data_IF_908818662669
#
_entry.id   IF_908818662669
#
_cell.length_a   1.000
_cell.length_b   1.000
_cell.length_c   1.000
_cell.angle_alpha   90.00
_cell.angle_beta   90.00
_cell.angle_gamma   90.00
#
_symmetry.space_group_name_H-M   'P 1'
#
loop_
_entity.id
_entity.type
_entity.pdbx_description
1 polymer ?
#
# COMPACT_ATOMS: atom_id res chain seq x y z
N UNK A 1 8.70 4.36 47.37
CA UNK A 1 8.11 4.14 46.34
C UNK A 1 8.76 5.51 45.75
N UNK A 2 9.96 6.06 45.53
CA UNK A 2 9.89 7.41 45.41
C UNK A 2 9.33 8.06 44.21
N UNK A 3 9.32 9.66 44.17
CA UNK A 3 8.93 10.50 42.99
C UNK A 3 10.07 10.46 41.76
N UNK A 4 11.24 10.10 41.97
CA UNK A 4 12.22 9.91 41.50
C UNK A 4 12.18 8.93 40.22
N UNK A 5 11.39 8.07 40.83
CA UNK A 5 11.28 6.26 40.29
C UNK A 5 10.54 6.80 38.79
N UNK A 6 9.35 7.20 39.29
CA UNK A 6 8.04 8.04 38.25
C UNK A 6 8.68 9.06 37.15
N UNK A 7 9.42 10.01 37.32
CA UNK A 7 9.94 10.36 36.83
C UNK A 7 11.37 10.23 35.32
N UNK A 8 12.15 9.45 35.98
CA UNK A 8 13.27 8.26 34.93
C UNK A 8 12.09 7.39 34.49
N UNK A 9 11.08 6.47 34.59
CA UNK A 9 10.19 6.24 34.12
C UNK A 9 9.59 6.84 32.62
N UNK A 10 9.02 8.35 33.05
CA UNK A 10 8.26 9.14 32.36
C UNK A 10 9.78 9.76 31.17
N UNK A 11 10.88 9.76 31.27
CA UNK A 11 11.91 9.89 30.64
C UNK A 11 11.86 8.83 29.13
N UNK A 12 11.96 7.45 30.00
CA UNK A 12 12.29 6.60 29.33
C UNK A 12 11.32 6.01 28.11
N UNK A 13 10.11 6.58 28.97
CA UNK A 13 9.19 6.35 28.25
C UNK A 13 8.76 7.55 27.17
N UNK A 14 9.15 8.59 27.42
CA UNK A 14 9.09 10.03 26.78
C UNK A 14 10.38 9.81 25.44
N UNK A 15 11.46 9.11 25.86
CA UNK A 15 12.62 8.80 25.04
C UNK A 15 12.21 7.85 23.66
N UNK A 16 11.54 6.96 24.22
CA UNK A 16 10.99 5.82 23.67
C UNK A 16 9.51 5.78 22.37
N UNK A 17 9.23 6.87 22.86
CA UNK A 17 8.21 7.42 22.30
C UNK A 17 7.91 8.83 21.72
N UNK A 18 9.75 9.43 22.02
CA UNK A 18 10.06 10.73 20.86
C UNK A 18 10.33 10.04 19.36
N UNK A 19 10.14 8.87 19.42
CA UNK A 19 10.74 8.38 17.80
C UNK A 19 9.15 7.80 17.38
N UNK A 20 7.36 7.88 17.95
CA UNK A 20 6.93 7.35 17.83
C UNK A 20 5.66 8.76 17.75
N UNK A 21 5.61 10.30 17.10
CA UNK A 21 4.41 10.30 16.85
C UNK A 21 5.05 11.80 15.99
N UNK A 22 4.30 12.12 14.88
CA UNK A 22 4.08 12.02 13.62
C UNK A 22 4.45 13.13 12.78
N UNK A 23 5.33 13.50 11.59
CA UNK A 23 5.12 14.55 10.74
C UNK A 23 3.90 13.98 9.96
N UNK A 24 3.06 14.79 10.13
CA UNK A 24 1.99 15.73 9.59
C UNK A 24 2.01 15.10 8.27
N UNK A 25 0.35 14.70 8.12
CA UNK A 25 -0.78 14.83 7.97
C UNK A 25 -0.51 15.37 6.24
N UNK A 26 -1.28 14.85 5.83
CA UNK A 26 -1.94 15.46 4.27
C UNK A 26 -3.28 15.21 4.69
N UNK A 27 -4.39 16.34 5.13
CA UNK A 27 -5.47 16.10 5.76
C UNK A 27 -6.66 14.90 4.65
N UNK A 28 -7.68 15.00 5.38
CA UNK A 28 -8.56 13.95 4.81
C UNK A 28 -9.62 14.51 4.30
N UNK A 29 -10.23 14.37 2.90
CA UNK A 29 -11.61 14.92 2.53
C UNK A 29 -11.82 13.61 1.77
N UNK A 30 -13.07 13.10 1.97
CA UNK A 30 -14.21 12.17 1.51
C UNK A 30 -14.03 10.51 1.82
N UNK A 31 -13.76 10.05 2.91
CA UNK A 31 -14.35 8.38 3.50
C UNK A 31 -15.58 8.91 4.44
N UNK A 32 -16.99 9.46 3.71
CA UNK A 32 -17.88 9.99 4.49
C UNK A 32 -19.21 9.04 3.92
N UNK A 33 -18.98 8.22 3.52
CA UNK A 33 -20.24 7.29 3.22
C UNK A 33 -19.94 5.71 3.59
N UNK A 34 -20.78 5.22 4.29
CA UNK A 34 -20.53 3.30 4.94
C UNK A 34 -19.66 3.88 6.00
N UNK A 35 -20.25 4.04 7.08
CA UNK A 35 -19.79 3.96 8.32
C UNK A 35 -21.04 3.90 9.60
N UNK A 36 -22.12 4.15 9.11
CA UNK A 36 -23.44 4.34 10.15
C UNK A 36 -24.64 3.56 9.48
N UNK A 37 -24.31 2.61 9.56
CA UNK A 37 -25.24 1.41 9.32
C UNK A 37 -24.86 -0.03 9.64
N UNK A 38 -24.23 -0.10 10.16
CA UNK A 38 -23.38 -1.56 10.51
C UNK A 38 -24.05 -2.37 11.46
N UNK A 39 -24.77 -1.03 13.03
CA UNK A 39 -25.01 -1.79 13.89
C UNK A 39 -26.62 -1.71 13.87
N UNK A 40 -27.40 -1.66 12.83
CA UNK A 40 -28.64 -1.82 12.87
C UNK A 40 -28.59 -3.15 11.99
N UNK A 41 -28.16 -3.64 10.92
CA UNK A 41 -27.73 -4.43 9.85
C UNK A 41 -27.57 -5.76 10.56
N UNK A 42 -27.07 -6.31 11.90
CA UNK A 42 -26.58 -7.27 12.58
C UNK A 42 -28.16 -8.08 12.88
N UNK A 43 -29.00 -7.37 13.07
CA UNK A 43 -30.52 -7.76 13.59
C UNK A 43 -31.05 -8.15 12.62
N UNK A 44 -30.89 -8.26 11.24
CA UNK A 44 -32.16 -8.50 9.95
C UNK A 44 -31.34 -9.84 9.77
N UNK A 45 -30.34 -10.24 10.00
CA UNK A 45 -29.07 -11.44 9.75
C UNK A 45 -29.62 -13.01 10.47
N UNK A 46 -31.14 -12.93 11.25
CA UNK A 46 -31.79 -14.12 11.47
C UNK A 46 -32.41 -14.59 10.56
N UNK A 47 -33.35 -13.53 9.71
CA UNK A 47 -34.65 -14.24 8.97
C UNK A 47 -34.14 -14.13 7.49
N UNK A 48 -33.30 -14.17 6.80
CA UNK A 48 -32.89 -14.30 5.53
C UNK A 48 -31.89 -15.61 4.82
N UNK A 49 -31.79 -16.65 5.90
CA UNK A 49 -31.16 -17.82 5.51
C UNK A 49 -31.32 -18.41 4.04
N UNK A 50 -32.25 -18.22 3.43
CA UNK A 50 -32.64 -18.63 2.04
C UNK A 50 -32.14 -17.96 1.02
N UNK A 51 -31.98 -16.34 0.75
CA UNK A 51 -31.50 -15.89 -0.37
C UNK A 51 -30.10 -15.94 -0.58
N UNK A 52 -28.97 -16.44 0.31
CA UNK A 52 -27.67 -16.35 0.28
C UNK A 52 -27.27 -17.40 -0.59
N UNK A 53 -28.28 -18.24 -0.74
CA UNK A 53 -28.13 -19.67 -1.65
C UNK A 53 -28.01 -19.17 -3.01
N UNK A 54 -27.95 -18.03 -3.47
CA UNK A 54 -28.22 -17.40 -5.10
C UNK A 54 -26.99 -16.71 -5.15
N UNK A 55 -26.71 -16.42 -4.29
CA UNK A 55 -25.31 -15.74 -4.67
C UNK A 55 -24.01 -16.75 -4.64
N UNK A 56 -23.88 -17.81 -3.90
CA UNK A 56 -22.58 -19.06 -3.82
C UNK A 56 -22.84 -19.97 -4.59
N UNK A 57 -23.52 -19.86 -5.79
CA UNK A 57 -23.99 -20.65 -6.77
C UNK A 57 -24.53 -20.37 -8.28
N UNK A 58 -24.07 -19.01 -8.57
CA UNK A 58 -23.28 -19.01 -9.98
C UNK A 58 -22.15 -19.55 -10.22
N UNK A 59 -21.84 -20.44 -10.52
CA UNK A 59 -20.66 -20.86 -11.14
C UNK A 59 -20.10 -19.73 -12.37
N UNK A 60 -18.31 -19.10 -12.08
CA UNK A 60 -18.02 -18.71 -12.75
C UNK A 60 -17.40 -19.46 -13.84
N UNK A 61 -18.66 -19.93 -14.45
CA UNK A 61 -18.31 -20.58 -15.99
C UNK A 61 -19.12 -19.08 -16.66
N UNK A 62 -18.63 -18.20 -16.70
CA UNK A 62 -18.89 -16.96 -18.21
C UNK A 62 -17.53 -18.12 -18.76
N UNK A 63 -18.00 -18.25 -19.57
CA UNK A 63 -16.59 -18.59 -20.83
C UNK A 63 -15.85 -17.60 -21.68
N UNK A 64 -15.07 -17.02 -21.00
CA UNK A 64 -14.09 -16.25 -21.12
C UNK A 64 -13.62 -16.23 -22.55
N UNK A 65 -14.32 -15.38 -23.37
CA UNK A 65 -14.30 -15.60 -25.22
C UNK A 65 -12.72 -14.58 -25.01
N UNK A 66 -11.87 -15.34 -25.48
CA UNK A 66 -10.42 -14.34 -25.57
C UNK A 66 -10.42 -13.57 -26.73
N UNK A 67 -10.75 -14.00 -28.31
CA UNK A 67 -11.36 -13.23 -28.93
C UNK A 67 -11.75 -12.11 -28.56
N UNK A 68 -13.06 -12.18 -28.10
CA UNK A 68 -13.61 -11.13 -28.10
C UNK A 68 -12.53 -9.83 -26.90
N UNK A 69 -12.33 -10.63 -26.27
CA UNK A 69 -11.25 -9.76 -25.10
C UNK A 69 -10.22 -9.31 -25.27
N UNK A 70 -9.64 -9.84 -26.18
CA UNK A 70 -8.68 -9.23 -27.68
C UNK A 70 -8.81 -8.17 -28.23
N UNK A 71 -9.99 -7.88 -28.98
CA UNK A 71 -10.61 -6.67 -29.91
C UNK A 71 -11.03 -5.85 -28.70
N UNK A 72 -11.44 -5.75 -27.48
CA UNK A 72 -11.85 -5.01 -26.76
C UNK A 72 -10.19 -4.13 -26.19
N UNK A 73 -9.81 -5.04 -25.72
CA UNK A 73 -7.97 -4.55 -25.56
C UNK A 73 -7.87 -3.56 -26.49
N UNK A 74 -7.84 -4.01 -27.93
CA UNK A 74 -7.62 -3.57 -28.92
C UNK A 74 -8.27 -2.13 -29.21
N UNK A 75 -9.30 -2.32 -29.07
CA UNK A 75 -9.93 -0.79 -28.71
C UNK A 75 -9.27 -0.08 -27.42
N UNK A 76 -9.34 0.07 -26.51
CA UNK A 76 -8.82 0.63 -25.44
C UNK A 76 -7.37 0.95 -25.24
N UNK A 77 -6.52 0.53 -26.34
CA UNK A 77 -5.29 0.60 -26.39
C UNK A 77 -5.04 1.69 -27.80
N UNK A 78 -5.72 1.31 -28.61
CA UNK A 78 -6.45 2.29 -29.53
C UNK A 78 -6.55 3.72 -28.80
N UNK A 79 -7.22 4.29 -28.38
CA UNK A 79 -7.87 4.91 -27.49
C UNK A 79 -6.86 5.69 -26.82
N UNK A 80 -5.82 4.72 -26.45
CA UNK A 80 -4.34 4.99 -25.40
C UNK A 80 -3.70 5.79 -26.26
N UNK A 81 -3.76 5.20 -27.11
CA UNK A 81 -2.88 5.91 -28.17
C UNK A 81 -2.56 7.29 -28.57
N UNK A 82 -4.38 7.50 -28.94
CA UNK A 82 -4.63 9.27 -29.62
C UNK A 82 -4.40 9.94 -28.24
N UNK A 83 -4.51 9.41 -26.99
CA UNK A 83 -4.70 10.03 -25.99
C UNK A 83 -3.30 10.31 -25.42
N UNK A 84 -2.57 9.17 -26.09
CA UNK A 84 -0.76 9.62 -25.27
C UNK A 84 -0.31 10.77 -26.91
N UNK A 85 -0.98 10.65 -27.81
CA UNK A 85 -0.14 12.41 -28.89
C UNK A 85 -0.49 13.59 -28.28
N UNK A 86 -1.21 13.65 -27.17
CA UNK A 86 -1.16 14.83 -26.59
C UNK A 86 0.03 14.93 -25.48
N UNK A 87 0.15 14.19 -25.08
CA UNK A 87 1.69 14.05 -24.45
C UNK A 87 2.91 14.09 -25.29
N UNK A 88 3.49 14.98 -24.94
CA UNK A 88 4.77 14.78 -25.66
C UNK A 88 6.08 13.78 -25.25
N UNK A 89 6.87 13.14 -26.41
CA UNK A 89 7.08 12.36 -26.07
C UNK A 89 8.19 12.31 -25.04
N UNK A 90 8.86 13.26 -25.01
CA UNK A 90 9.98 13.76 -24.48
C UNK A 90 9.72 14.01 -22.67
N UNK A 91 8.07 13.31 -22.38
CA UNK A 91 7.67 13.07 -21.13
C UNK A 91 6.77 11.96 -21.17
N UNK A 92 6.79 10.41 -22.02
CA UNK A 92 6.57 9.40 -21.48
C UNK A 92 7.42 8.84 -20.41
N UNK A 93 8.54 9.43 -20.26
CA UNK A 93 9.07 8.89 -19.27
C UNK A 93 9.24 9.15 -17.55
N UNK A 94 8.06 10.58 -17.49
CA UNK A 94 8.02 10.94 -16.23
C UNK A 94 5.84 10.53 -16.05
N UNK A 95 5.75 9.49 -14.85
CA UNK A 95 4.49 9.46 -14.89
C UNK A 95 3.45 9.97 -14.73
N UNK A 96 4.01 11.29 -14.06
CA UNK A 96 3.32 12.65 -13.98
C UNK A 96 2.59 12.78 -15.06
N UNK A 97 3.06 13.32 -16.24
CA UNK A 97 2.35 13.58 -17.31
C UNK A 97 1.33 12.47 -18.30
N UNK A 98 1.67 11.30 -17.61
CA UNK A 98 0.27 9.84 -18.40
C UNK A 98 -0.27 9.24 -17.46
N UNK A 99 -0.11 9.90 -16.18
CA UNK A 99 -0.94 8.50 -15.25
C UNK A 99 -2.32 8.98 -15.52
N UNK A 100 -2.57 9.90 -16.22
CA UNK A 100 -4.13 10.05 -16.09
C UNK A 100 -4.59 9.26 -17.47
N UNK A 101 -4.17 9.18 -18.56
CA UNK A 101 -4.43 8.81 -19.54
C UNK A 101 -4.12 7.05 -19.34
N UNK A 102 -3.07 6.28 -18.34
CA UNK A 102 -3.14 5.29 -18.21
C UNK A 102 -3.97 4.98 -17.35
N UNK A 103 -4.01 5.64 -16.35
CA UNK A 103 -5.47 5.16 -15.59
C UNK A 103 -6.64 5.09 -16.44
N UNK A 104 -7.32 5.36 -17.00
CA UNK A 104 -7.91 5.55 -18.47
C UNK A 104 -8.25 4.33 -18.81
N UNK A 105 -6.92 3.73 -19.74
CA UNK A 105 -6.30 2.35 -20.17
C UNK A 105 -6.58 1.49 -19.33
N UNK A 106 -6.25 1.42 -18.01
CA UNK A 106 -6.27 0.62 -17.43
C UNK A 106 -7.58 0.28 -16.80
N UNK A 107 -8.39 1.11 -16.62
CA UNK A 107 -10.10 1.24 -15.99
C UNK A 107 -11.02 0.70 -17.47
N UNK A 108 -10.37 1.22 -18.43
CA UNK A 108 -11.38 0.13 -19.79
C UNK A 108 -10.95 -0.97 -19.84
N UNK A 109 -9.51 -1.15 -19.25
CA UNK A 109 -9.24 -2.82 -19.66
C UNK A 109 -9.77 -3.59 -18.54
N UNK A 110 -9.99 -2.97 -17.63
CA UNK A 110 -10.75 -3.69 -16.44
C UNK A 110 -12.14 -3.73 -17.04
N UNK A 111 -12.84 -3.06 -17.06
CA UNK A 111 -14.32 -2.50 -17.67
C UNK A 111 -15.00 -3.67 -18.40
N UNK A 112 -13.71 -3.93 -19.66
CA UNK A 112 -14.35 -4.94 -20.71
C UNK A 112 -14.00 -6.23 -20.23
N UNK A 113 -13.15 -6.68 -19.24
CA UNK A 113 -12.54 -8.00 -19.06
C UNK A 113 -13.88 -8.63 -18.26
N UNK A 114 -14.78 -7.28 -17.09
CA UNK A 114 -15.63 -7.87 -15.95
C UNK A 114 -16.65 -7.96 -16.99
N UNK A 115 -17.27 -6.86 -18.00
CA UNK A 115 -18.44 -7.12 -18.96
C UNK A 115 -18.41 -8.61 -19.53
N UNK A 116 -17.68 -9.00 -20.18
CA UNK A 116 -16.97 -10.50 -21.12
C UNK A 116 -17.06 -11.42 -20.06
N UNK A 117 -17.17 -11.26 -18.25
CA UNK A 117 -16.69 -11.60 -17.34
C UNK A 117 -15.82 -12.70 -17.41
N UNK A 118 -14.33 -12.45 -18.09
CA UNK A 118 -13.26 -12.92 -17.90
C UNK A 118 -12.86 -11.81 -16.26
N UNK A 119 -11.97 -12.93 -15.74
CA UNK A 119 -11.30 -12.25 -14.93
C UNK A 119 -9.89 -11.27 -15.02
N UNK A 120 -10.00 -10.15 -14.59
CA UNK A 120 -8.82 -9.08 -14.36
C UNK A 120 -7.71 -9.11 -13.18
N UNK A 121 -6.39 -9.14 -13.59
CA UNK A 121 -5.88 -9.04 -14.99
C UNK A 121 -5.78 -10.38 -15.48
N UNK A 122 -6.08 -10.68 -17.06
CA UNK A 122 -5.97 -11.92 -17.22
C UNK A 122 -4.29 -11.81 -18.58
N UNK A 123 -4.07 -13.30 -19.00
CA UNK A 123 -2.74 -13.29 -19.91
C UNK A 123 -3.14 -12.61 -20.91
N UNK A 124 -4.45 -12.41 -21.95
CA UNK A 124 -4.59 -11.96 -22.96
C UNK A 124 -4.32 -9.83 -22.62
N UNK A 125 -4.52 -9.92 -21.55
CA UNK A 125 -4.63 -8.31 -20.80
C UNK A 125 -3.24 -7.80 -20.75
N UNK A 126 -2.47 -8.64 -20.05
CA UNK A 126 -0.96 -8.72 -19.24
C UNK A 126 -0.48 -8.81 -20.48
N UNK A 127 -0.47 -9.52 -21.75
CA UNK A 127 0.18 -8.99 -22.65
C UNK A 127 0.30 -8.05 -23.90
N UNK A 128 -1.35 -7.88 -23.38
CA UNK A 128 -1.79 -6.74 -24.25
C UNK A 128 -0.75 -5.24 -23.82
N UNK A 129 -0.73 -5.16 -22.47
CA UNK A 129 -0.51 -4.33 -21.41
C UNK A 129 1.27 -4.32 -22.07
N UNK A 130 1.73 -5.17 -22.03
CA UNK A 130 3.36 -5.46 -22.28
C UNK A 130 3.49 -4.48 -23.29
N UNK A 131 2.74 -5.13 -24.53
CA UNK A 131 3.07 -4.40 -25.72
C UNK A 131 2.87 -3.18 -25.89
N UNK A 132 1.94 -2.01 -25.42
CA UNK A 132 1.89 -0.86 -24.97
C UNK A 132 3.08 -0.25 -24.50
N UNK A 133 3.45 -1.06 -23.37
CA UNK A 133 4.98 -0.69 -22.79
C UNK A 133 5.97 -0.76 -23.18
N UNK A 134 6.26 -1.60 -24.06
CA UNK A 134 7.04 -1.49 -25.33
C UNK A 134 7.18 -0.72 -26.09
N UNK A 135 6.02 -0.18 -26.69
CA UNK A 135 5.40 0.74 -27.41
C UNK A 135 5.98 2.34 -27.04
N UNK A 136 5.92 2.70 -26.08
CA UNK A 136 5.68 3.80 -25.62
C UNK A 136 6.92 4.04 -24.31
N UNK A 137 7.54 3.30 -23.70
CA UNK A 137 8.05 3.34 -22.73
C UNK A 137 9.58 2.69 -22.85
N UNK A 138 9.70 1.69 -24.14
CA UNK A 138 10.95 0.90 -24.08
C UNK A 138 12.31 1.57 -23.78
N UNK A 139 12.41 2.90 -23.99
CA UNK A 139 14.30 3.69 -23.81
C UNK A 139 13.76 4.17 -22.71
N UNK A 140 12.82 3.86 -21.55
CA UNK A 140 12.81 4.67 -20.48
C UNK A 140 13.91 4.27 -19.53
N UNK A 141 14.87 4.28 -18.97
CA UNK A 141 15.57 4.13 -17.66
C UNK A 141 14.63 4.15 -16.65
N UNK A 142 14.52 3.23 -15.71
CA UNK A 142 13.64 3.30 -14.29
C UNK A 142 14.80 3.67 -13.47
N UNK A 143 14.70 5.29 -13.35
CA UNK A 143 15.64 5.31 -12.00
C UNK A 143 15.00 5.30 -10.93
N UNK A 144 15.32 4.16 -10.34
CA UNK A 144 14.99 3.25 -9.07
C UNK A 144 15.76 4.10 -8.04
N UNK A 145 14.54 4.77 -7.64
CA UNK A 145 14.92 4.84 -6.10
C UNK A 145 15.36 3.60 -5.14
N UNK A 146 16.73 3.84 -4.92
CA UNK A 146 17.25 2.70 -4.41
C UNK A 146 16.33 3.17 -2.87
N UNK A 147 15.30 1.91 -2.84
CA UNK A 147 14.62 1.58 -1.82
C UNK A 147 15.25 0.14 -1.66
N UNK A 148 16.63 -0.28 -1.62
CA UNK A 148 17.57 -1.26 -0.79
C UNK A 148 17.28 -1.21 1.09
N UNK A 149 17.28 -2.51 1.52
CA UNK A 149 17.90 -2.18 2.89
C UNK A 149 19.12 -1.86 2.56
N UNK A 150 19.76 -0.85 3.50
CA UNK A 150 21.44 -0.89 4.40
C UNK A 150 21.72 -2.38 4.08
N UNK A 151 23.53 -1.71 4.06
CA UNK A 151 23.98 -3.04 4.10
C UNK A 151 23.70 -3.34 5.21
N UNK A 152 24.19 -5.34 5.52
CA UNK A 152 23.71 -6.33 6.36
C UNK A 152 24.87 -5.13 7.58
N UNK A 153 25.95 -5.12 7.73
CA UNK A 153 26.57 -4.41 8.38
C UNK A 153 26.02 -3.32 9.23
N UNK A 154 25.71 -2.35 8.31
CA UNK A 154 24.77 -0.97 8.56
C UNK A 154 24.55 -1.44 9.72
N UNK A 155 22.69 -2.45 9.23
CA UNK A 155 21.57 -2.98 10.17
C UNK A 155 22.30 -3.86 11.18
N UNK A 156 23.49 -4.44 11.04
CA UNK A 156 23.58 -4.68 12.75
C UNK A 156 24.09 -4.05 13.25
N UNK A 157 25.22 -2.53 13.07
CA UNK A 157 25.51 -1.97 13.57
C UNK A 157 24.16 -1.14 14.55
N UNK A 158 22.99 -0.58 13.37
CA UNK A 158 21.83 -0.11 14.11
C UNK A 158 21.18 -0.48 15.43
N UNK A 159 21.30 -1.80 15.21
CA UNK A 159 20.46 -2.56 16.08
C UNK A 159 21.24 -2.94 17.37
N UNK A 160 22.28 -2.96 17.22
CA UNK A 160 23.53 -3.19 18.62
C UNK A 160 23.78 -2.23 19.36
N UNK A 161 23.82 -0.75 18.47
CA UNK A 161 23.75 0.03 19.25
C UNK A 161 22.85 0.82 20.26
N UNK A 162 21.78 0.63 20.19
CA UNK A 162 20.68 1.16 20.99
C UNK A 162 20.44 -0.16 22.02
N UNK A 163 20.74 -1.56 21.86
CA UNK A 163 20.78 -2.11 22.78
C UNK A 163 21.57 -1.98 23.81
N UNK A 164 23.12 -1.63 23.56
CA UNK A 164 24.43 -1.98 24.05
C UNK A 164 24.06 -0.57 25.02
N UNK A 165 23.26 0.53 24.37
CA UNK A 165 22.94 1.92 25.28
C UNK A 165 21.98 1.80 26.44
N UNK A 166 20.71 1.37 26.26
CA UNK A 166 19.96 0.50 27.00
C UNK A 166 20.43 -0.24 27.80
N UNK A 167 21.24 -1.41 28.04
CA UNK A 167 21.80 -2.01 28.93
C UNK A 167 22.76 -1.36 29.84
N UNK A 168 23.69 -0.70 28.93
CA UNK A 168 24.70 0.18 29.76
C UNK A 168 23.60 1.31 30.76
N UNK A 169 22.33 2.22 30.33
CA UNK A 169 21.71 2.61 31.42
C UNK A 169 20.96 2.25 32.40
N UNK A 170 20.56 1.02 31.67
CA UNK A 170 20.05 0.00 33.30
C UNK A 170 20.91 -0.27 34.48
N UNK A 171 22.13 -0.75 33.58
CA UNK A 171 23.35 -1.38 34.54
C UNK A 171 23.90 0.37 35.45
N UNK A 172 24.01 1.35 34.84
CA UNK A 172 24.49 2.66 35.57
C UNK A 172 23.26 3.40 36.76
N UNK A 173 21.47 3.19 36.17
CA UNK A 173 20.57 3.29 37.30
C UNK A 173 20.88 1.99 38.10
N UNK A 174 20.74 0.95 38.02
CA UNK A 174 21.30 -0.04 39.42
C UNK A 174 21.90 0.07 40.11
N UNK A 175 23.37 0.32 39.54
CA UNK A 175 24.43 0.88 40.52
C UNK A 175 24.48 2.21 41.15
N UNK A 176 24.01 3.29 40.45
CA UNK A 176 23.50 4.56 41.16
C UNK A 176 22.34 4.49 42.64
N UNK A 177 21.12 3.70 42.37
CA UNK A 177 20.29 3.18 42.87
C UNK A 177 21.01 2.64 44.25
N UNK A 178 21.69 1.71 44.15
CA UNK A 178 22.79 0.84 45.32
C UNK A 178 23.74 1.79 45.63
N UNK A 179 23.69 2.74 45.39
CA UNK A 179 25.01 3.57 46.04
C UNK A 179 24.18 4.52 46.88
N UNK A 180 23.28 5.08 46.31
CA UNK A 180 22.05 5.95 46.92
C UNK A 180 21.78 5.08 48.06
N UNK A 181 21.36 4.30 48.38
CA UNK A 181 20.55 3.62 48.93
C UNK A 181 21.79 3.08 50.58
N UNK A 182 23.47 2.95 50.14
CA UNK A 182 24.09 3.16 50.87
C UNK A 182 24.53 4.35 51.66
N UNK A 183 24.07 5.12 51.17
CA UNK A 183 24.34 6.72 51.27
C UNK A 183 23.86 7.56 52.02
N UNK A 184 22.47 6.90 52.58
CA UNK A 184 21.39 7.57 53.14
C UNK A 184 21.45 6.74 54.42
#
# INVERSE_FOLDING_TARGET
MDANHLKLLNFFAAGILADLSPLQVCDPMRESYVASKVNTLMMSMLSATEEIKLFMHKPWILECNKTVLQLEMEKCGERFKTDMEEVDPQNWCNLTHFIGEYHFFSACTEDNAVKIGCFWPNPVVEHYIIRIHKQFFSNCTLKSAVWGDPSEDTLIILILVPVFLTLTMVALVVWCSKRSDILA
#
